data_IF_156838655706
#
_entry.id   IF_156838655706
#
_cell.length_a   1.000
_cell.length_b   1.000
_cell.length_c   1.000
_cell.angle_alpha   90.00
_cell.angle_beta   90.00
_cell.angle_gamma   90.00
#
_symmetry.space_group_name_H-M   'P 1'
#
loop_
_entity.id
_entity.type
_entity.pdbx_description
1 polymer ?
#
# COMPACT_ATOMS: atom_id res chain seq x y z
N UNK A 1 34.95 26.94 23.29
CA UNK A 1 33.78 25.84 22.74
C UNK A 1 33.91 24.82 23.03
N UNK A 2 33.68 23.62 24.30
CA UNK A 2 33.53 22.90 24.94
C UNK A 2 33.23 21.57 23.97
N UNK A 3 34.11 20.41 23.77
CA UNK A 3 33.44 19.25 22.90
C UNK A 3 32.91 18.36 24.07
N UNK A 4 31.94 18.33 23.58
CA UNK A 4 31.02 17.10 23.90
C UNK A 4 30.98 15.72 24.10
N UNK A 5 31.63 14.87 24.87
CA UNK A 5 32.16 13.77 24.40
C UNK A 5 31.11 12.77 24.15
N UNK A 6 31.18 12.30 23.00
CA UNK A 6 29.93 11.10 22.23
C UNK A 6 29.74 9.93 23.51
N UNK A 7 28.32 9.94 23.73
CA UNK A 7 27.53 8.47 24.31
C UNK A 7 28.02 7.27 23.83
N UNK A 8 28.32 6.40 24.98
CA UNK A 8 28.24 4.72 24.37
C UNK A 8 27.15 4.56 23.98
N UNK A 9 27.47 3.74 23.15
CA UNK A 9 26.48 3.08 22.29
C UNK A 9 25.72 2.38 23.12
N UNK A 10 24.15 1.61 22.56
CA UNK A 10 23.54 0.76 23.06
C UNK A 10 23.80 -0.56 22.97
N UNK A 11 24.00 -1.31 23.66
CA UNK A 11 24.67 -2.97 23.28
C UNK A 11 23.19 -3.64 22.74
N UNK A 12 23.54 -5.03 21.90
CA UNK A 12 22.83 -5.45 21.62
C UNK A 12 22.40 -6.49 22.38
N UNK A 13 20.93 -6.38 22.72
CA UNK A 13 20.65 -7.52 23.97
C UNK A 13 20.78 -9.20 23.42
N UNK A 14 20.97 -9.99 23.96
CA UNK A 14 21.15 -11.28 24.05
C UNK A 14 20.04 -12.58 23.10
N UNK A 15 19.03 -11.93 23.91
CA UNK A 15 17.46 -12.55 22.90
C UNK A 15 17.24 -12.28 21.54
N UNK A 16 17.98 -10.95 20.80
CA UNK A 16 17.71 -10.69 19.31
C UNK A 16 17.60 -11.09 18.12
N UNK A 17 18.12 -12.56 19.00
CA UNK A 17 18.67 -13.94 17.55
C UNK A 17 17.45 -14.83 17.84
N UNK A 18 17.17 -14.60 19.01
CA UNK A 18 15.57 -16.02 19.46
C UNK A 18 14.82 -15.63 18.80
N UNK A 19 13.82 -14.55 17.68
CA UNK A 19 12.91 -14.47 16.27
C UNK A 19 13.43 -15.36 15.25
N UNK A 20 12.93 -16.10 14.76
CA UNK A 20 13.65 -16.13 13.27
C UNK A 20 13.23 -15.16 12.68
N UNK A 21 14.14 -14.55 12.08
CA UNK A 21 14.00 -13.57 11.40
C UNK A 21 14.03 -14.05 9.29
N UNK A 22 12.61 -14.34 9.25
CA UNK A 22 12.30 -14.54 7.97
C UNK A 22 12.84 -14.05 6.81
N UNK A 23 13.44 -13.88 6.06
CA UNK A 23 14.44 -13.27 4.80
C UNK A 23 14.98 -12.34 5.10
N UNK A 24 15.94 -11.82 5.74
CA UNK A 24 16.83 -11.00 5.37
C UNK A 24 18.69 -11.28 5.39
N UNK A 25 19.55 -11.62 4.58
CA UNK A 25 20.56 -12.28 4.44
C UNK A 25 21.73 -11.00 5.07
N UNK A 26 22.60 -11.63 6.35
CA UNK A 26 23.57 -10.41 6.89
C UNK A 26 24.57 -10.24 6.00
N UNK A 27 25.65 -9.31 5.97
CA UNK A 27 26.55 -9.04 5.23
C UNK A 27 27.54 -9.75 6.01
N UNK A 28 28.32 -10.57 5.80
CA UNK A 28 29.57 -10.70 7.13
C UNK A 28 30.75 -9.11 7.44
N UNK A 29 30.79 -9.24 8.73
CA UNK A 29 32.03 -7.89 8.68
C UNK A 29 33.53 -9.08 8.42
N UNK A 30 34.04 -7.39 7.47
CA UNK A 30 35.11 -7.61 7.27
C UNK A 30 36.11 -6.55 7.65
N UNK A 31 36.90 -6.78 8.86
CA UNK A 31 37.64 -6.06 9.11
C UNK A 31 39.24 -4.41 8.29
N UNK A 32 39.26 -3.55 8.74
CA UNK A 32 40.24 -2.72 7.54
C UNK A 32 40.21 -1.75 6.89
N UNK A 33 40.32 -0.75 6.87
CA UNK A 33 39.63 -0.08 5.78
C UNK A 33 40.94 0.66 4.75
N UNK A 34 40.57 1.05 3.57
CA UNK A 34 41.03 2.40 3.04
C UNK A 34 39.76 3.12 1.93
N UNK A 35 40.52 4.65 2.12
CA UNK A 35 40.45 5.71 0.56
C UNK A 35 39.26 4.98 -0.06
N UNK A 36 38.31 6.07 -0.53
CA UNK A 36 38.11 6.67 -1.93
C UNK A 36 38.54 5.90 -3.47
N UNK A 37 37.00 5.73 -3.74
CA UNK A 37 37.29 4.95 -5.08
C UNK A 37 35.86 5.10 -6.09
N UNK A 38 35.72 6.26 -6.29
CA UNK A 38 34.68 6.59 -7.77
C UNK A 38 34.31 5.43 -8.74
N UNK A 39 33.07 5.05 -8.52
CA UNK A 39 32.69 3.37 -9.35
C UNK A 39 31.50 3.47 -9.30
N UNK A 40 31.06 3.75 -10.39
CA UNK A 40 29.29 3.36 -11.24
C UNK A 40 29.44 2.04 -10.44
N UNK A 41 28.43 1.58 -9.71
CA UNK A 41 27.80 0.18 -9.96
C UNK A 41 26.53 0.35 -10.61
N UNK A 42 26.08 0.36 -12.09
CA UNK A 42 25.05 0.62 -12.45
C UNK A 42 24.42 -0.60 -11.72
N UNK A 43 23.22 0.07 -11.44
CA UNK A 43 22.11 -0.43 -10.47
C UNK A 43 21.47 -1.37 -11.61
N UNK A 44 21.84 -3.42 -11.59
CA UNK A 44 20.75 -4.25 -12.20
C UNK A 44 19.53 -3.53 -11.71
N UNK A 45 18.47 -3.06 -12.39
CA UNK A 45 17.24 -2.47 -12.16
C UNK A 45 16.40 -4.34 -11.90
N UNK A 46 15.81 -5.28 -11.06
CA UNK A 46 14.92 -6.12 -11.10
C UNK A 46 13.97 -5.65 -12.78
N UNK A 47 14.89 -6.47 -13.74
CA UNK A 47 14.08 -6.60 -15.20
C UNK A 47 12.38 -6.71 -14.57
N UNK A 48 11.55 -6.00 -15.33
CA UNK A 48 10.47 -6.50 -15.39
C UNK A 48 9.87 -7.53 -15.71
N UNK A 49 10.03 -8.78 -14.97
CA UNK A 49 9.55 -10.22 -15.07
C UNK A 49 8.66 -10.94 -14.08
N UNK A 50 7.54 -10.27 -14.55
CA UNK A 50 6.18 -10.82 -13.43
C UNK A 50 6.08 -12.16 -14.01
N UNK A 51 6.64 -13.64 -13.52
CA UNK A 51 6.65 -14.61 -13.06
C UNK A 51 5.10 -15.00 -13.55
N UNK A 52 4.26 -14.99 -14.74
CA UNK A 52 2.68 -15.14 -14.87
C UNK A 52 2.61 -16.54 -14.76
N UNK A 53 2.75 -17.00 -13.44
CA UNK A 53 2.25 -18.65 -13.23
C UNK A 53 1.18 -18.79 -12.74
N UNK A 54 0.45 -17.91 -11.58
CA UNK A 54 -1.16 -18.46 -11.50
C UNK A 54 -1.41 -16.87 -11.30
N UNK A 55 -1.72 -15.89 -11.88
CA UNK A 55 -2.56 -14.73 -11.48
C UNK A 55 -4.02 -15.26 -12.21
N UNK A 56 -4.75 -15.88 -11.89
CA UNK A 56 -5.99 -15.66 -11.92
C UNK A 56 -6.83 -14.05 -11.55
N UNK A 57 -6.35 -13.52 -12.71
CA UNK A 57 -7.05 -12.02 -12.56
C UNK A 57 -8.67 -12.24 -12.37
N UNK A 58 -8.78 -12.79 -11.67
CA UNK A 58 -10.44 -11.75 -11.06
C UNK A 58 -11.04 -10.60 -11.89
N UNK A 59 -12.77 -10.76 -12.50
CA UNK A 59 -12.89 -9.69 -13.41
C UNK A 59 -12.30 -8.43 -13.00
N UNK A 60 -12.01 -7.57 -13.17
CA UNK A 60 -11.26 -6.27 -13.03
C UNK A 60 -12.37 -5.65 -11.87
N UNK A 61 -11.96 -5.20 -10.72
CA UNK A 61 -12.60 -5.17 -9.94
C UNK A 61 -12.57 -3.06 -10.85
N UNK A 62 -13.95 -2.74 -10.57
CA UNK A 62 -14.37 -1.38 -11.21
C UNK A 62 -13.84 -0.53 -9.93
N UNK A 63 -13.14 0.42 -9.95
CA UNK A 63 -12.88 1.93 -9.23
C UNK A 63 -14.09 2.17 -8.43
N UNK A 64 -14.38 2.94 -7.73
CA UNK A 64 -15.59 3.48 -7.56
C UNK A 64 -14.83 5.49 -7.79
N UNK A 65 -15.70 6.31 -8.33
CA UNK A 65 -15.28 7.40 -8.17
C UNK A 65 -16.64 8.16 -8.13
N UNK A 66 -16.20 9.44 -6.40
CA UNK A 66 -17.20 10.12 -6.24
C UNK A 66 -18.03 10.95 -7.26
N UNK A 67 -19.18 11.25 -7.81
CA UNK A 67 -19.90 12.02 -8.53
C UNK A 67 -21.13 12.81 -7.99
N UNK A 68 -20.51 13.96 -8.32
CA UNK A 68 -21.50 15.59 -7.51
C UNK A 68 -22.28 15.76 -8.56
N UNK A 69 -23.59 15.50 -8.03
CA UNK A 69 -24.59 15.77 -8.82
C UNK A 69 -25.75 16.65 -8.12
N UNK A 70 -25.98 17.88 -8.94
CA UNK A 70 -27.31 18.48 -8.07
C UNK A 70 -28.30 17.87 -8.95
N UNK A 71 -28.89 17.11 -7.49
CA UNK A 71 -30.57 16.50 -7.49
C UNK A 71 -31.48 17.60 -6.82
N UNK A 72 -32.83 17.21 -7.13
CA UNK A 72 -34.09 17.92 -6.07
C UNK A 72 -34.07 17.27 -4.75
N UNK A 73 -34.37 17.65 -3.93
CA UNK A 73 -34.10 17.75 -2.53
C UNK A 73 -35.20 16.37 -2.18
N UNK A 74 -36.26 16.19 -3.29
CA UNK A 74 -37.35 15.32 -3.09
C UNK A 74 -36.98 14.00 -3.57
N UNK A 75 -35.98 14.04 -4.31
CA UNK A 75 -35.27 12.82 -5.21
C UNK A 75 -34.88 12.35 -4.32
N UNK A 76 -33.96 12.89 -3.51
CA UNK A 76 -32.73 12.43 -2.73
C UNK A 76 -33.23 11.54 -0.98
N UNK A 77 -34.61 12.56 -0.78
CA UNK A 77 -35.49 12.11 -0.05
C UNK A 77 -36.24 10.54 0.11
N UNK A 78 -36.71 10.57 -1.37
CA UNK A 78 -37.22 9.18 -1.81
C UNK A 78 -36.23 8.32 -1.90
N UNK A 79 -35.15 8.33 -2.23
CA UNK A 79 -34.12 7.48 -2.01
C UNK A 79 -33.44 7.15 -1.18
N UNK A 80 -33.38 7.99 -0.48
CA UNK A 80 -32.76 7.60 1.02
C UNK A 80 -33.75 6.84 2.27
N UNK A 81 -35.21 7.28 2.15
CA UNK A 81 -36.25 5.68 1.99
C UNK A 81 -36.40 5.16 2.12
N UNK A 82 -36.31 4.55 0.37
CA UNK A 82 -36.22 3.42 -0.34
C UNK A 82 -35.26 2.90 0.13
N UNK A 83 -34.02 3.23 0.15
CA UNK A 83 -32.70 2.43 1.06
C UNK A 83 -32.39 1.77 1.99
N UNK A 84 -32.92 2.96 2.61
CA UNK A 84 -33.84 2.11 4.20
C UNK A 84 -34.74 1.01 4.29
N UNK A 85 -36.26 1.15 3.60
CA UNK A 85 -36.84 0.20 3.67
C UNK A 85 -35.89 -1.61 2.64
N UNK A 86 -35.48 -1.06 1.84
CA UNK A 86 -34.38 -1.80 1.54
C UNK A 86 -33.01 -2.61 2.09
N UNK A 87 -32.69 -2.30 3.18
CA UNK A 87 -31.81 -1.90 3.99
C UNK A 87 -30.38 -1.92 3.33
N UNK A 88 -30.26 -1.32 2.05
CA UNK A 88 -29.04 -1.26 1.67
C UNK A 88 -28.66 0.23 1.50
N UNK A 89 -27.30 0.34 1.53
CA UNK A 89 -26.51 1.77 1.30
C UNK A 89 -27.30 2.61 0.24
N UNK A 90 -27.28 3.93 0.50
CA UNK A 90 -28.12 4.56 -0.35
C UNK A 90 -27.20 4.74 -2.08
N UNK A 91 -26.05 4.84 -1.84
CA UNK A 91 -25.25 5.04 -3.02
C UNK A 91 -25.07 3.95 -3.80
N UNK A 92 -25.79 2.41 -3.01
CA UNK A 92 -25.93 1.36 -3.83
C UNK A 92 -27.28 0.83 -4.57
N UNK A 93 -27.71 1.83 -4.07
CA UNK A 93 -29.15 1.66 -4.75
C UNK A 93 -28.92 2.64 -5.98
N UNK A 94 -28.39 3.88 -5.99
CA UNK A 94 -28.19 4.99 -6.39
C UNK A 94 -27.22 4.02 -7.99
N UNK A 95 -26.48 3.18 -7.70
CA UNK A 95 -25.41 2.60 -8.64
C UNK A 95 -26.39 1.87 -9.35
N UNK A 96 -27.26 1.11 -8.69
CA UNK A 96 -27.81 -0.20 -9.44
C UNK A 96 -29.44 0.17 -10.44
N UNK A 97 -29.67 1.89 -9.63
CA UNK A 97 -30.50 2.37 -10.52
C UNK A 97 -30.11 2.99 -12.02
N UNK A 98 -28.41 3.46 -11.76
CA UNK A 98 -28.06 4.24 -13.25
C UNK A 98 -26.90 3.33 -14.32
N UNK A 99 -26.63 1.45 -13.63
CA UNK A 99 -26.45 0.78 -14.15
C UNK A 99 -27.73 0.39 -14.94
N UNK A 100 -28.96 0.11 -14.97
CA UNK A 100 -29.49 -0.16 -15.26
C UNK A 100 -30.44 0.79 -16.09
N UNK A 101 -30.18 1.91 -15.93
CA UNK A 101 -30.60 3.03 -16.78
C UNK A 101 -29.28 3.85 -18.49
N UNK A 102 -28.40 3.16 -18.04
CA UNK A 102 -26.70 3.26 -19.03
C UNK A 102 -26.68 2.23 -19.81
N UNK A 103 -27.17 2.17 -21.13
CA UNK A 103 -27.27 0.52 -21.99
C UNK A 103 -25.76 0.06 -22.27
#
# INVERSE_FOLDING_TARGET
MASQTPRPALSRAADADLHPVSGRPLPAPVPGGVKEGKGKSTSLKPGKGATSADALTGPPKDKYVDLGARVPKSVRKRLRAEAKAQGVAADDLLSRILDAYLP
#
